data_IF_184150053555
#
_entry.id   IF_184150053555
#
_cell.length_a   1.000
_cell.length_b   1.000
_cell.length_c   1.000
_cell.angle_alpha   90.00
_cell.angle_beta   90.00
_cell.angle_gamma   90.00
#
_symmetry.space_group_name_H-M   'P 1'
#
loop_
_entity.id
_entity.type
_entity.pdbx_description
1 polymer ?
#
# COMPACT_ATOMS: atom_id res chain seq x y z
N UNK A 1 13.47 5.97 2.68
CA UNK A 1 13.99 5.24 1.23
C UNK A 1 14.64 5.96 -0.14
N UNK A 2 13.88 6.48 -1.15
CA UNK A 2 13.44 7.59 -2.04
C UNK A 2 14.81 8.57 -2.18
N UNK A 3 15.20 9.25 -1.45
CA UNK A 3 16.22 10.38 -1.32
C UNK A 3 17.72 9.86 -0.95
N UNK A 4 17.59 8.96 -0.54
CA UNK A 4 18.62 7.98 -0.36
C UNK A 4 18.98 7.10 -1.31
N UNK A 5 18.46 7.05 -2.07
CA UNK A 5 18.81 6.42 -3.45
C UNK A 5 18.73 4.60 -3.59
N UNK A 6 17.81 4.42 -2.69
CA UNK A 6 17.42 2.96 -2.46
C UNK A 6 16.39 2.63 -3.16
N UNK A 7 16.56 1.78 -4.50
CA UNK A 7 15.10 1.68 -5.27
C UNK A 7 13.77 0.77 -4.24
N UNK A 8 12.37 1.03 -4.57
CA UNK A 8 11.49 1.09 -4.13
C UNK A 8 10.31 0.68 -5.06
N UNK A 9 10.10 -0.89 -4.28
CA UNK A 9 8.76 -1.49 -4.58
C UNK A 9 7.95 -1.17 -3.69
N UNK A 10 6.73 -0.56 -4.47
CA UNK A 10 5.96 0.21 -3.20
C UNK A 10 3.93 -0.49 -3.43
N UNK A 11 3.23 -0.62 -2.71
CA UNK A 11 2.07 -1.21 -2.61
C UNK A 11 1.00 -0.60 -1.34
N UNK A 12 0.02 -0.13 -1.84
CA UNK A 12 -0.98 0.47 -1.11
C UNK A 12 -1.40 0.06 0.33
N UNK A 13 -0.88 -0.77 0.64
CA UNK A 13 -1.45 -1.78 1.59
C UNK A 13 -2.51 -1.04 3.12
N UNK A 14 -3.63 -1.54 3.38
CA UNK A 14 -4.10 -0.36 4.51
C UNK A 14 -4.55 0.84 4.17
N UNK A 15 -4.17 1.48 3.15
CA UNK A 15 -4.28 2.94 2.86
C UNK A 15 -5.55 4.15 3.24
N UNK A 16 -6.53 2.94 3.55
CA UNK A 16 -7.70 3.73 3.39
C UNK A 16 -8.04 3.19 5.23
N UNK A 17 -7.45 2.75 6.11
CA UNK A 17 -8.20 2.59 7.34
C UNK A 17 -7.15 3.68 8.39
N UNK A 18 -7.85 4.08 9.46
CA UNK A 18 -6.97 5.10 10.45
C UNK A 18 -6.91 3.95 11.77
N UNK A 19 -6.34 3.60 12.37
CA UNK A 19 -6.05 3.04 13.64
C UNK A 19 -7.05 3.77 14.99
N UNK A 20 -7.43 3.63 15.63
CA UNK A 20 -7.50 4.46 17.02
C UNK A 20 -7.82 3.50 18.32
N UNK A 21 -7.85 4.03 19.10
CA UNK A 21 -8.04 3.13 20.61
C UNK A 21 -9.31 2.58 20.64
N UNK A 22 -9.64 1.78 20.93
CA UNK A 22 -10.78 1.01 20.93
C UNK A 22 -11.95 1.46 21.63
N UNK A 23 -11.42 1.47 22.99
CA UNK A 23 -11.86 1.74 24.34
C UNK A 23 -12.15 2.77 24.66
N UNK A 24 -11.90 4.01 23.72
CA UNK A 24 -12.09 5.64 24.01
C UNK A 24 -13.34 5.44 22.46
N UNK A 25 -14.36 6.71 22.68
CA UNK A 25 -14.94 7.16 22.64
C UNK A 25 -14.77 7.91 21.20
N UNK A 26 -14.81 7.66 19.77
CA UNK A 26 -14.40 7.88 18.39
C UNK A 26 -14.33 9.29 18.70
N UNK A 27 -12.97 10.06 17.91
CA UNK A 27 -13.09 11.37 17.63
C UNK A 27 -13.98 12.16 16.70
N UNK A 28 -14.84 13.35 16.77
CA UNK A 28 -15.45 13.82 16.22
C UNK A 28 -15.33 13.93 14.59
N UNK A 29 -14.47 13.45 14.22
CA UNK A 29 -13.89 13.89 12.90
C UNK A 29 -14.17 12.26 11.89
N UNK A 30 -14.28 11.04 13.40
CA UNK A 30 -14.88 9.84 12.82
C UNK A 30 -16.67 9.57 13.10
N UNK A 31 -17.01 10.26 13.73
CA UNK A 31 -17.82 9.71 14.46
C UNK A 31 -19.33 9.28 12.92
N UNK A 32 -19.50 8.14 13.36
CA UNK A 32 -20.73 7.97 12.12
C UNK A 32 -20.20 7.03 10.63
N UNK A 33 -18.48 7.22 10.89
CA UNK A 33 -18.07 6.42 9.90
C UNK A 33 -17.97 4.77 9.70
N UNK A 34 -17.96 3.92 8.93
CA UNK A 34 -17.87 2.90 8.78
C UNK A 34 -16.74 2.42 9.67
N UNK A 35 -16.94 1.22 10.65
CA UNK A 35 -15.51 0.91 11.63
C UNK A 35 -15.44 -0.72 11.96
N UNK A 36 -14.38 -0.75 11.97
CA UNK A 36 -13.94 -2.19 12.13
C UNK A 36 -12.96 -2.71 13.85
N UNK A 37 -13.63 -3.54 14.39
CA UNK A 37 -12.88 -3.30 15.53
C UNK A 37 -12.15 -4.84 15.40
N UNK A 38 -10.43 -4.42 14.99
CA UNK A 38 -10.02 -5.53 15.38
C UNK A 38 -9.57 -6.09 16.54
N UNK A 39 -9.41 -5.64 17.52
CA UNK A 39 -9.32 -5.89 18.92
C UNK A 39 -9.70 -4.82 20.06
N UNK A 40 -9.44 -5.45 20.93
CA UNK A 40 -10.37 -4.71 21.97
C UNK A 40 -9.32 -3.39 22.58
N UNK A 41 -8.36 -3.03 21.89
CA UNK A 41 -7.45 -2.12 22.01
C UNK A 41 -7.60 -1.26 20.65
N UNK A 42 -8.30 -1.85 19.75
CA UNK A 42 -8.08 -1.21 18.44
C UNK A 42 -9.32 -1.07 17.25
N UNK A 43 -9.36 0.15 17.20
CA UNK A 43 -10.84 0.14 15.74
C UNK A 43 -10.42 1.20 15.07
N UNK A 44 -10.41 0.28 14.02
CA UNK A 44 -9.77 0.95 12.72
C UNK A 44 -11.46 1.61 12.24
N UNK A 45 -10.63 2.92 11.29
CA UNK A 45 -12.38 3.84 10.48
C UNK A 45 -11.92 3.79 9.40
N UNK A 46 -12.58 3.62 8.60
CA UNK A 46 -12.77 4.12 7.52
C UNK A 46 -12.57 5.06 7.06
N UNK A 47 -11.48 5.70 6.07
CA UNK A 47 -11.44 6.75 5.11
C UNK A 47 -12.74 7.04 4.05
N UNK A 48 -12.65 8.28 3.79
CA UNK A 48 -14.01 8.77 3.10
C UNK A 48 -13.08 8.69 1.67
N UNK A 49 -13.66 8.79 0.30
CA UNK A 49 -13.27 9.33 -1.01
C UNK A 49 -12.21 10.10 -1.11
N UNK A 50 -12.78 11.20 -0.47
CA UNK A 50 -11.55 12.35 -0.14
C UNK A 50 -10.48 12.37 0.35
N UNK A 51 -10.81 11.43 1.49
CA UNK A 51 -9.14 11.51 2.28
C UNK A 51 -8.45 10.42 1.56
N UNK A 52 -8.96 9.35 0.96
CA UNK A 52 -8.63 8.09 -0.08
C UNK A 52 -7.41 8.99 -0.86
N UNK A 53 -8.09 10.23 -1.65
CA UNK A 53 -7.90 10.83 -2.55
C UNK A 53 -6.58 11.68 -2.29
N UNK A 54 -6.77 12.61 -1.00
CA UNK A 54 -5.56 12.74 0.00
C UNK A 54 -4.27 11.43 0.29
N UNK A 55 -4.76 10.71 0.40
CA UNK A 55 -3.46 10.00 0.91
C UNK A 55 -2.86 9.26 -0.41
N UNK A 56 -3.24 9.31 -1.62
CA UNK A 56 -3.14 8.96 -2.91
C UNK A 56 -1.91 10.39 -3.49
N UNK A 57 -2.23 11.47 -3.09
CA UNK A 57 -1.57 12.32 -3.84
C UNK A 57 -0.63 12.15 -2.82
N UNK A 58 -0.82 12.33 -1.51
CA UNK A 58 0.67 12.03 -1.03
C UNK A 58 1.66 11.18 -0.73
N UNK A 59 1.55 9.90 -1.02
CA UNK A 59 1.53 8.74 -1.95
C UNK A 59 2.83 9.48 -3.02
N UNK A 60 1.88 9.72 -3.86
CA UNK A 60 2.59 10.54 -5.09
C UNK A 60 3.58 11.50 -4.76
N UNK A 61 3.60 12.17 -4.15
CA UNK A 61 4.02 13.03 -3.49
C UNK A 61 5.65 13.04 -3.35
N UNK A 62 5.21 12.11 -2.21
CA UNK A 62 6.82 11.46 -1.37
C UNK A 62 7.72 10.75 -2.50
N UNK A 63 7.08 9.95 -3.55
CA UNK A 63 7.56 9.02 -4.52
C UNK A 63 7.97 9.60 -5.33
N UNK A 64 7.32 11.10 -5.47
CA UNK A 64 8.14 12.36 -6.78
C UNK A 64 10.04 12.46 -6.45
N UNK A 65 10.07 12.82 -4.78
CA UNK A 65 11.31 12.65 -4.58
C UNK A 65 12.58 11.69 -4.42
N UNK A 66 11.95 10.58 -5.14
CA UNK A 66 13.25 9.37 -5.60
C UNK A 66 14.49 9.98 -6.26
N UNK A 67 15.20 9.00 -6.09
CA UNK A 67 16.45 8.82 -6.43
C UNK A 67 17.11 8.16 -6.91
N UNK A 68 16.21 7.01 -6.75
CA UNK A 68 16.48 5.45 -7.63
C UNK A 68 15.27 4.91 -8.07
N UNK A 69 15.30 4.19 -9.11
CA UNK A 69 14.10 3.38 -9.77
C UNK A 69 12.87 2.80 -8.90
N UNK A 70 11.77 3.32 -8.88
CA UNK A 70 10.49 3.01 -7.94
C UNK A 70 9.42 2.38 -9.19
N UNK A 71 8.99 1.36 -8.69
CA UNK A 71 7.61 0.62 -9.16
C UNK A 71 6.69 0.30 -7.96
N UNK A 72 5.40 1.31 -8.08
CA UNK A 72 4.08 1.33 -7.50
C UNK A 72 3.39 0.56 -8.23
N UNK A 73 3.19 -0.84 -7.20
CA UNK A 73 1.98 -1.65 -7.29
C UNK A 73 0.80 -1.46 -6.56
N UNK A 74 -0.29 -1.13 -7.80
CA UNK A 74 -1.69 -0.66 -7.55
C UNK A 74 -2.52 -1.86 -8.16
N UNK A 75 -2.84 -3.01 -6.81
CA UNK A 75 -4.38 -3.43 -6.63
C UNK A 75 -5.44 -3.34 -7.03
N UNK A 76 -6.08 -3.11 -7.99
CA UNK A 76 -6.83 -2.61 -8.37
C UNK A 76 -8.76 -3.71 -7.98
N UNK A 77 -8.22 -4.79 -7.23
CA UNK A 77 -9.87 -5.07 -6.41
C UNK A 77 -9.52 -5.11 -4.77
N UNK A 78 -8.78 -4.79 -3.97
CA UNK A 78 -8.75 -4.69 -3.15
C UNK A 78 -7.48 -3.87 -2.60
N UNK A 79 -6.57 -3.63 -1.02
CA UNK A 79 -6.00 -3.00 -0.35
C UNK A 79 -5.74 -3.42 1.18
N UNK A 80 -6.65 -4.12 1.30
CA UNK A 80 -7.03 -4.57 2.79
C UNK A 80 -7.28 -5.71 2.88
N UNK A 81 -7.39 -6.38 4.43
CA UNK A 81 -8.17 -7.69 4.29
C UNK A 81 -9.93 -8.42 4.58
N UNK A 82 -10.61 -6.57 4.60
CA UNK A 82 -11.77 -6.59 4.71
C UNK A 82 -12.73 -5.53 3.51
N UNK A 83 -12.43 -5.57 2.15
CA UNK A 83 -12.32 -4.64 1.83
C UNK A 83 -12.78 -5.21 0.24
N UNK A 84 -12.91 -6.72 0.18
CA UNK A 84 -13.02 -7.70 -0.86
C UNK A 84 -14.78 -7.46 -1.19
N UNK A 85 -15.32 -7.30 -2.44
CA UNK A 85 -17.02 -7.51 -2.68
C UNK A 85 -17.68 -8.58 -1.39
N UNK A 86 -18.47 -7.85 -1.33
CA UNK A 86 -19.43 -8.18 0.29
C UNK A 86 -18.86 -8.51 1.21
N UNK A 87 -17.65 -8.01 2.12
CA UNK A 87 -16.87 -8.07 2.87
C UNK A 87 -17.52 -6.56 3.54
N UNK A 88 -17.02 -7.02 5.12
CA UNK A 88 -17.68 -5.41 5.84
C UNK A 88 -17.45 -4.03 5.60
N UNK A 89 -15.95 -4.28 5.00
CA UNK A 89 -15.24 -2.74 4.65
C UNK A 89 -15.73 -2.52 3.09
N UNK A 90 -16.12 -3.44 2.41
CA UNK A 90 -16.00 -2.94 0.91
C UNK A 90 -16.56 -1.48 0.51
N UNK A 91 -15.96 -1.03 -0.26
CA UNK A 91 -16.23 0.61 -0.48
C UNK A 91 -15.52 0.81 -1.97
N UNK A 92 -15.99 0.39 -2.97
CA UNK A 92 -15.57 0.23 -4.47
C UNK A 92 -15.83 1.61 -5.09
N UNK A 93 -16.47 2.47 -4.21
CA UNK A 93 -16.54 3.72 -5.12
C UNK A 93 -15.17 4.27 -4.40
N UNK A 94 -14.95 4.34 -3.24
CA UNK A 94 -13.67 5.20 -2.33
C UNK A 94 -12.19 4.29 -3.11
N UNK A 95 -12.14 3.04 -3.63
CA UNK A 95 -11.48 2.13 -4.04
C UNK A 95 -11.45 3.11 -5.44
N UNK A 96 -12.17 3.05 -5.88
CA UNK A 96 -11.91 3.30 -7.99
C UNK A 96 -11.51 5.02 -7.56
N UNK A 97 -11.79 6.03 -6.55
CA UNK A 97 -11.40 7.26 -5.96
C UNK A 97 -9.89 7.02 -5.58
N UNK A 98 -9.49 6.51 -4.90
CA UNK A 98 -7.79 6.12 -4.99
C UNK A 98 -7.36 5.57 -6.31
N UNK A 99 -7.49 4.85 -6.80
CA UNK A 99 -7.09 4.60 -7.84
C UNK A 99 -7.01 5.50 -8.83
N UNK A 100 -7.85 5.88 -9.23
CA UNK A 100 -7.84 7.57 -9.75
C UNK A 100 -7.32 8.37 -9.71
N UNK A 101 -7.11 9.27 -8.60
CA UNK A 101 -5.95 9.82 -8.23
C UNK A 101 -4.30 9.36 -8.07
N UNK A 102 -4.14 7.93 -7.84
CA UNK A 102 -2.34 7.94 -8.39
C UNK A 102 -2.52 7.97 -9.81
N UNK A 103 -3.27 7.25 -11.22
CA UNK A 103 -3.34 7.66 -12.58
C UNK A 103 -3.14 8.71 -12.58
N UNK A 104 -3.80 9.76 -12.14
CA UNK A 104 -3.74 10.89 -12.44
C UNK A 104 -2.66 11.97 -11.70
N UNK A 105 -1.81 11.38 -10.56
CA UNK A 105 -0.97 12.38 -9.61
C UNK A 105 0.45 11.32 -9.60
N UNK A 106 0.71 10.09 -10.34
CA UNK A 106 2.01 9.49 -10.16
C UNK A 106 2.80 10.18 -10.91
N UNK A 107 3.73 10.78 -10.33
CA UNK A 107 4.94 11.17 -11.28
C UNK A 107 5.56 10.26 -12.11
N UNK A 108 6.20 10.83 -13.07
CA UNK A 108 7.01 10.67 -14.37
C UNK A 108 8.51 9.49 -14.11
N UNK A 109 8.79 9.73 -12.65
CA UNK A 109 9.70 9.13 -12.37
C UNK A 109 9.30 7.65 -11.21
N UNK A 110 7.78 7.44 -11.88
CA UNK A 110 7.29 6.08 -10.88
C UNK A 110 6.82 5.41 -12.02
N UNK A 111 7.66 4.20 -12.21
CA UNK A 111 6.49 2.95 -13.05
C UNK A 111 5.39 2.14 -12.39
N UNK A 112 4.08 2.88 -12.80
CA UNK A 112 2.84 2.32 -12.20
C UNK A 112 2.67 0.94 -13.20
N UNK A 113 2.28 0.02 -12.08
CA UNK A 113 1.67 -1.29 -12.45
C UNK A 113 0.74 -1.40 -11.86
N UNK A 114 -0.89 -0.96 -12.87
CA UNK A 114 -1.67 -1.94 -12.53
C UNK A 114 -2.23 -3.16 -12.44
N UNK A 115 -2.86 -3.89 -10.86
CA UNK A 115 -2.57 -5.29 -11.17
C UNK A 115 -4.15 -5.70 -11.37
N UNK A 116 -5.35 -6.52 -11.75
CA UNK A 116 -6.17 -6.70 -12.05
C UNK A 116 -6.36 -7.85 -10.88
N UNK A 117 -5.77 -7.90 -9.66
CA UNK A 117 -5.94 -8.48 -8.39
C UNK A 117 -6.14 -8.02 -7.18
N UNK A 118 -7.05 -8.23 -5.80
CA UNK A 118 -6.64 -8.08 -4.92
C UNK A 118 -5.16 -8.00 -4.17
N UNK A 119 -4.93 -6.91 -2.93
CA UNK A 119 -3.59 -7.20 -2.55
C UNK A 119 -3.19 -8.51 -1.87
N UNK A 120 -4.31 -9.40 -1.50
CA UNK A 120 -3.80 -10.88 -0.24
C UNK A 120 -4.29 -11.75 -1.69
N UNK A 121 -4.03 -11.44 -3.19
CA UNK A 121 -3.91 -12.68 -4.04
C UNK A 121 -2.62 -13.12 -4.40
N UNK A 122 -2.53 -14.56 -4.59
CA UNK A 122 -1.39 -15.15 -5.02
C UNK A 122 -1.29 -14.01 -6.79
N UNK A 123 -2.15 -13.77 -7.60
CA UNK A 123 -1.58 -13.00 -8.73
C UNK A 123 -1.45 -11.52 -8.22
N UNK A 124 -1.18 -11.00 -7.14
CA UNK A 124 -0.36 -9.70 -6.58
C UNK A 124 0.78 -10.10 -6.67
N UNK A 125 0.92 -11.38 -5.56
CA UNK A 125 1.95 -11.83 -5.08
C UNK A 125 3.23 -12.48 -6.38
N UNK A 126 2.98 -12.76 -7.44
CA UNK A 126 3.58 -12.97 -8.49
C UNK A 126 3.87 -11.63 -9.73
N UNK A 127 2.95 -10.56 -9.48
CA UNK A 127 3.82 -9.10 -9.78
C UNK A 127 5.05 -8.89 -9.40
N UNK A 128 4.30 -8.76 -8.15
CA UNK A 128 5.54 -8.25 -7.20
C UNK A 128 7.26 -8.88 -7.10
N UNK A 129 7.23 -9.93 -7.00
CA UNK A 129 7.93 -11.28 -7.72
C UNK A 129 8.65 -10.58 -8.95
N UNK A 130 8.06 -10.55 -10.05
CA UNK A 130 8.24 -10.64 -11.40
C UNK A 130 8.80 -9.06 -10.84
N UNK A 131 8.34 -7.92 -11.20
CA UNK A 131 9.59 -7.31 -10.80
C UNK A 131 10.67 -6.65 -10.30
N UNK A 132 10.73 -7.27 -8.81
CA UNK A 132 11.93 -7.53 -8.04
C UNK A 132 12.40 -8.98 -8.88
N UNK A 133 12.54 -9.42 -9.38
CA UNK A 133 13.51 -10.60 -10.39
C UNK A 133 13.89 -9.74 -11.67
N UNK A 134 13.03 -8.71 -12.37
CA UNK A 134 13.53 -8.00 -13.03
C UNK A 134 14.78 -6.92 -12.73
N UNK A 135 14.52 -6.73 -11.77
CA UNK A 135 15.57 -5.38 -11.08
C UNK A 135 16.50 -6.09 -10.14
N UNK A 136 16.52 -7.55 -9.88
CA UNK A 136 17.53 -8.33 -9.55
C UNK A 136 18.69 -8.78 -11.74
N UNK A 137 18.00 -9.03 -12.00
CA UNK A 137 18.06 -9.78 -13.55
C UNK A 137 18.85 -8.01 -14.35
N UNK A 138 18.30 -6.83 -14.04
CA UNK A 138 18.92 -5.88 -14.55
C UNK A 138 20.07 -5.40 -13.92
N UNK A 139 20.58 -5.28 -12.56
CA UNK A 139 21.42 -4.95 -11.45
C UNK A 139 20.99 -3.61 -10.94
N UNK A 140 19.59 -3.42 -10.79
CA UNK A 140 19.03 -2.51 -10.26
C UNK A 140 19.08 -2.74 -8.39
N UNK A 141 19.07 -4.11 -8.36
CA UNK A 141 19.32 -4.27 -7.31
C UNK A 141 20.38 -5.50 -6.72
N UNK A 142 21.06 -5.50 -5.75
CA UNK A 142 21.86 -6.74 -5.95
C UNK A 142 21.71 -7.45 -5.29
N UNK A 143 22.14 -8.35 -5.15
CA UNK A 143 21.63 -10.28 -4.12
C UNK A 143 22.92 -9.64 -2.92
N UNK A 144 22.41 -9.89 -1.90
CA UNK A 144 23.26 -9.65 -0.47
C UNK A 144 24.38 -10.91 -0.81
N UNK A 145 25.86 -10.51 -0.56
CA UNK A 145 26.81 -10.97 -0.59
C UNK A 145 26.51 -12.74 -0.01
N UNK A 146 26.84 -13.66 -0.64
CA UNK A 146 26.78 -15.18 0.42
C UNK A 146 27.05 -15.33 1.48
N UNK A 147 27.55 -14.18 2.58
CA UNK A 147 28.28 -14.10 3.87
C UNK A 147 27.31 -13.98 5.21
N UNK A 148 26.36 -13.06 4.55
CA UNK A 148 25.28 -12.16 5.75
C UNK A 148 24.06 -13.17 5.99
N UNK A 149 23.66 -14.17 5.07
CA UNK A 149 22.06 -15.09 5.43
C UNK A 149 22.07 -15.61 6.61
N UNK A 150 23.32 -15.99 7.54
CA UNK A 150 23.24 -17.01 8.50
C UNK A 150 23.68 -16.19 9.87
N UNK A 151 23.35 -15.05 10.28
CA UNK A 151 22.88 -14.55 11.50
C UNK A 151 21.39 -15.11 11.47
N UNK A 152 21.29 -15.97 12.42
CA UNK A 152 20.00 -15.87 13.04
C UNK A 152 20.33 -15.49 14.33
N UNK A 153 19.28 -15.07 14.88
CA UNK A 153 19.71 -14.71 16.43
C UNK A 153 19.78 -15.57 17.72
N UNK A 154 21.16 -15.46 18.41
CA UNK A 154 21.09 -16.62 19.04
C UNK A 154 19.77 -16.36 20.24
N UNK A 155 19.57 -17.76 20.62
CA UNK A 155 18.67 -17.92 22.01
C UNK A 155 18.45 -17.11 23.07
#
# INVERSE_FOLDING_TARGET
AGRAGIPQLVAPGCYDLVDLVGWQPLPEQFRGRPTHAHNRLLTSAVLTAGERRAVAREICAKLAGARAPVALLLPLEGCNEWDRPGADLHDAEGLAAFCDAIRQDCPGNVTLHEIAAHINDAAFCAAALAVFDEWLADGTIRAAPQGLANRAKPE
#
